data_IF_466019695165
#
_entry.id   IF_466019695165
#
_cell.length_a   1.000
_cell.length_b   1.000
_cell.length_c   1.000
_cell.angle_alpha   90.00
_cell.angle_beta   90.00
_cell.angle_gamma   90.00
#
_symmetry.space_group_name_H-M   'P 1'
#
loop_
_entity.id
_entity.type
_entity.pdbx_description
1 polymer ?
#
# COMPACT_ATOMS: atom_id res chain seq x y z
N UNK A 1 -45.23 -2.64 37.85
CA UNK A 1 -43.71 -2.10 38.68
C UNK A 1 -42.46 -2.45 37.42
N UNK A 2 -42.02 -1.39 36.71
CA UNK A 2 -41.09 -2.09 36.10
C UNK A 2 -39.69 -2.02 37.11
N UNK A 3 -38.78 -2.51 36.74
CA UNK A 3 -37.31 -3.06 36.84
C UNK A 3 -36.73 -3.88 35.89
N UNK A 4 -35.78 -3.50 35.06
CA UNK A 4 -34.85 -3.54 34.52
C UNK A 4 -33.55 -4.49 35.85
N UNK A 5 -32.62 -4.88 34.49
CA UNK A 5 -31.60 -4.91 34.05
C UNK A 5 -31.12 -5.94 33.25
N UNK A 6 -30.97 -6.04 31.48
CA UNK A 6 -30.44 -6.78 31.22
C UNK A 6 -28.98 -6.90 31.15
N UNK A 7 -28.42 -7.95 30.80
CA UNK A 7 -26.56 -8.04 30.81
C UNK A 7 -26.25 -9.22 30.03
N UNK A 8 -26.43 -9.27 28.60
CA UNK A 8 -25.55 -9.73 27.50
C UNK A 8 -24.62 -9.52 28.51
N UNK A 9 -23.57 -11.18 28.53
CA UNK A 9 -22.09 -11.25 28.75
C UNK A 9 -21.35 -11.16 27.24
N UNK A 10 -21.28 -10.29 26.45
CA UNK A 10 -19.95 -10.19 25.50
C UNK A 10 -18.68 -10.77 26.52
N UNK A 11 -18.39 -11.91 26.42
CA UNK A 11 -17.35 -12.52 26.80
C UNK A 11 -16.21 -12.41 25.62
N UNK A 12 -15.56 -11.54 25.68
CA UNK A 12 -13.96 -11.61 25.48
C UNK A 12 -13.23 -12.59 23.95
N UNK A 13 -13.37 -11.44 23.16
CA UNK A 13 -11.82 -11.09 22.20
C UNK A 13 -10.72 -10.30 22.80
N UNK A 14 -9.56 -10.95 22.92
CA UNK A 14 -8.45 -10.11 23.83
C UNK A 14 -8.56 -8.65 22.42
N UNK A 15 -8.77 -7.69 22.76
CA UNK A 15 -8.35 -6.27 22.35
C UNK A 15 -7.04 -6.20 22.89
N UNK A 16 -5.95 -7.07 22.52
CA UNK A 16 -4.87 -7.29 22.47
C UNK A 16 -3.96 -6.29 21.28
N UNK A 17 -3.53 -5.09 21.50
CA UNK A 17 -2.79 -4.29 20.82
C UNK A 17 -3.38 -2.73 20.32
N UNK A 18 -4.02 -2.45 20.66
CA UNK A 18 -4.49 -1.04 20.19
C UNK A 18 -4.11 0.15 20.22
N UNK A 19 -2.66 0.02 21.23
CA UNK A 19 -1.54 1.12 21.57
C UNK A 19 -0.48 1.31 21.25
N UNK A 20 0.15 0.59 20.26
CA UNK A 20 1.29 0.65 19.89
C UNK A 20 1.49 1.72 18.72
N UNK A 21 2.08 3.14 19.24
CA UNK A 21 2.03 4.18 18.03
C UNK A 21 2.85 3.55 16.50
N UNK A 22 3.48 2.82 16.63
CA UNK A 22 3.59 1.68 15.84
C UNK A 22 3.14 1.47 14.82
N UNK A 23 2.14 0.54 15.32
CA UNK A 23 0.67 0.16 14.52
C UNK A 23 -0.08 0.97 14.10
N UNK A 24 -0.03 2.35 13.96
CA UNK A 24 -1.30 3.11 13.64
C UNK A 24 -1.24 3.63 12.04
N UNK A 25 -0.01 3.02 11.44
CA UNK A 25 -0.29 2.97 10.11
C UNK A 25 -0.99 1.90 9.79
N UNK A 26 -2.20 1.67 9.82
CA UNK A 26 -3.01 0.81 9.55
C UNK A 26 -2.56 0.61 8.03
N UNK A 27 -2.16 -0.52 7.74
CA UNK A 27 -2.33 -1.01 5.71
C UNK A 27 -3.58 -0.04 5.44
N UNK A 28 -3.11 0.78 4.60
CA UNK A 28 -4.07 1.13 3.48
C UNK A 28 -4.47 0.82 2.30
N UNK A 29 -4.79 -0.38 2.30
CA UNK A 29 -4.91 -1.10 1.03
C UNK A 29 -6.24 -0.38 0.19
N UNK A 30 -5.91 0.80 -0.82
CA UNK A 30 -6.83 1.35 -1.53
C UNK A 30 -7.03 0.56 -2.70
N UNK A 31 -8.22 -0.42 -2.14
CA UNK A 31 -8.26 -1.38 -3.39
C UNK A 31 -9.37 -0.33 -4.55
N UNK A 32 -8.83 -0.53 -5.75
CA UNK A 32 -9.11 -0.14 -6.95
C UNK A 32 -8.90 1.57 -6.67
N UNK A 33 -8.10 2.26 -7.82
CA UNK A 33 -7.77 3.25 -8.38
C UNK A 33 -8.20 3.34 -9.50
N UNK A 34 -8.51 4.11 -10.30
CA UNK A 34 -8.51 4.53 -11.47
C UNK A 34 -8.48 5.82 -11.93
N UNK A 35 -7.20 6.34 -11.82
CA UNK A 35 -6.23 7.62 -11.51
C UNK A 35 -5.37 7.80 -13.01
N UNK A 36 -4.64 8.72 -13.05
CA UNK A 36 -3.47 8.80 -14.10
C UNK A 36 -2.15 8.70 -12.58
N UNK A 37 -1.40 7.47 -12.84
CA UNK A 37 -0.47 7.23 -11.98
C UNK A 37 0.45 8.50 -12.05
N UNK A 38 0.94 9.19 -10.85
CA UNK A 38 1.41 10.58 -10.80
C UNK A 38 3.40 9.76 -11.22
N UNK A 39 4.08 11.01 -11.89
CA UNK A 39 5.13 11.30 -11.86
C UNK A 39 5.59 10.14 -12.75
N UNK A 40 5.28 9.37 -14.01
CA UNK A 40 5.61 8.20 -14.51
C UNK A 40 7.27 8.41 -15.30
N UNK A 41 7.38 9.54 -15.64
CA UNK A 41 8.60 10.00 -16.60
C UNK A 41 9.53 10.06 -15.22
N UNK A 42 9.37 10.70 -14.02
CA UNK A 42 10.24 10.59 -13.44
C UNK A 42 11.07 9.49 -12.91
N UNK A 43 9.82 8.41 -12.87
CA UNK A 43 9.75 6.65 -12.44
C UNK A 43 10.73 6.43 -13.29
N UNK A 44 10.53 6.48 -14.84
CA UNK A 44 11.55 6.11 -15.70
C UNK A 44 10.41 4.67 -16.37
N UNK A 45 8.88 4.56 -15.85
CA UNK A 45 8.04 3.77 -15.88
C UNK A 45 7.92 3.93 -17.55
N UNK A 46 7.91 2.62 -18.33
CA UNK A 46 7.32 2.74 -19.79
C UNK A 46 6.37 2.77 -20.38
N UNK A 47 5.42 3.23 -21.36
CA UNK A 47 4.10 2.94 -21.67
C UNK A 47 4.12 1.38 -22.34
N UNK A 48 2.67 0.57 -21.90
CA UNK A 48 2.25 -0.44 -23.11
C UNK A 48 3.01 -1.66 -21.74
N UNK A 49 3.63 -1.46 -20.84
CA UNK A 49 3.83 -2.89 -19.85
C UNK A 49 3.59 -1.83 -18.30
N UNK A 50 2.67 -2.84 -17.67
CA UNK A 50 2.51 -3.04 -16.10
C UNK A 50 3.82 -2.41 -15.28
N UNK A 51 3.47 -1.89 -14.15
CA UNK A 51 4.51 -1.67 -13.38
C UNK A 51 4.20 -1.77 -11.56
N UNK A 52 5.17 -2.02 -11.12
CA UNK A 52 5.02 -2.09 -9.47
C UNK A 52 6.02 -0.68 -8.78
N UNK A 53 5.64 0.15 -8.30
CA UNK A 53 6.74 1.29 -8.25
C UNK A 53 6.72 1.05 -6.36
N UNK A 54 7.77 0.38 -5.93
CA UNK A 54 8.18 0.60 -4.85
C UNK A 54 8.72 1.71 -3.97
N UNK A 55 8.06 2.14 -3.00
CA UNK A 55 8.53 3.44 -1.87
C UNK A 55 9.18 3.01 -0.96
N UNK A 56 9.99 2.93 -0.43
CA UNK A 56 11.11 2.94 0.33
C UNK A 56 12.44 3.45 0.49
N UNK A 57 12.73 3.36 2.04
CA UNK A 57 14.21 4.02 2.35
C UNK A 57 15.64 2.96 2.04
N UNK A 58 16.63 3.42 1.76
CA UNK A 58 18.09 2.14 1.56
C UNK A 58 17.89 1.72 3.00
N UNK A 59 18.10 0.51 3.57
CA UNK A 59 18.35 -0.36 1.89
C UNK A 59 16.85 -0.69 1.46
N UNK A 60 16.54 -0.77 0.38
CA UNK A 60 15.25 -1.28 0.05
C UNK A 60 15.45 -2.49 -0.82
N UNK A 61 14.83 -3.74 -0.69
CA UNK A 61 15.08 -4.73 -1.53
C UNK A 61 13.84 -5.50 -1.78
N UNK A 62 13.20 -4.60 -2.64
CA UNK A 62 11.43 -4.89 -3.53
C UNK A 62 11.71 -6.69 -3.94
N UNK A 63 10.38 -7.73 -3.64
CA UNK A 63 10.73 -9.18 -3.93
C UNK A 63 10.72 -8.70 -5.61
N UNK A 64 10.75 -9.57 -6.13
CA UNK A 64 10.63 -9.87 -7.64
C UNK A 64 9.73 -10.50 -8.32
N UNK A 65 8.70 -9.39 -8.99
CA UNK A 65 7.37 -10.08 -9.57
C UNK A 65 7.78 -10.30 -11.26
N UNK A 66 7.10 -10.74 -12.14
CA UNK A 66 7.17 -11.00 -13.26
C UNK A 66 5.91 -10.13 -14.12
N UNK A 67 6.09 -9.91 -15.55
CA UNK A 67 4.68 -9.63 -16.08
C UNK A 67 5.31 -7.75 -16.09
N UNK A 68 5.52 -7.27 -14.87
CA UNK A 68 5.38 -5.82 -14.40
C UNK A 68 7.07 -5.59 -14.43
N UNK A 69 6.41 -4.05 -14.57
CA UNK A 69 8.48 -2.93 -14.40
C UNK A 69 8.46 -3.01 -12.88
N UNK A 70 9.96 -3.45 -12.55
CA UNK A 70 10.37 -3.03 -10.98
C UNK A 70 10.85 -1.85 -10.85
N UNK A 71 10.26 -0.77 -10.48
CA UNK A 71 10.37 0.55 -10.34
C UNK A 71 10.86 1.11 -8.73
N UNK A 72 11.87 1.37 -8.33
CA UNK A 72 11.94 1.88 -7.18
C UNK A 72 12.10 3.42 -7.05
N UNK A 73 11.20 4.34 -5.88
CA UNK A 73 11.28 5.85 -5.14
C UNK A 73 11.63 5.95 -4.08
N UNK A 74 12.82 6.12 -3.68
CA UNK A 74 12.71 7.32 -2.15
C UNK A 74 12.78 8.53 -2.29
N UNK A 75 11.81 9.60 -3.55
CA UNK A 75 11.42 10.50 -3.60
C UNK A 75 10.19 10.72 -2.43
N UNK A 76 10.32 11.98 -1.42
CA UNK A 76 9.04 12.06 -0.22
C UNK A 76 8.09 12.96 -1.43
N UNK A 77 8.39 13.66 -2.45
CA UNK A 77 7.20 14.24 -3.20
C UNK A 77 6.45 13.49 -4.24
N UNK A 78 7.24 12.34 -4.54
CA UNK A 78 6.54 11.20 -5.39
C UNK A 78 5.52 10.24 -4.32
N UNK A 79 6.18 10.25 -3.16
CA UNK A 79 5.43 8.83 -2.05
C UNK A 79 4.59 10.17 -1.13
N UNK A 80 4.56 11.57 -1.23
CA UNK A 80 3.32 11.82 -1.13
C UNK A 80 2.54 12.12 -2.71
N UNK A 81 2.63 12.38 -3.17
CA UNK A 81 1.60 12.27 -4.31
C UNK A 81 1.08 10.70 -4.54
N UNK A 82 1.38 9.50 -4.10
CA UNK A 82 0.73 8.74 -4.10
C UNK A 82 0.20 8.23 -2.39
N UNK A 83 0.75 8.95 -1.68
CA UNK A 83 0.21 8.70 -0.18
C UNK A 83 0.45 7.93 0.35
N UNK A 84 1.70 8.04 -0.30
CA UNK A 84 2.62 6.96 0.89
C UNK A 84 3.95 7.58 1.65
N UNK A 85 3.26 8.91 2.13
CA UNK A 85 4.26 9.45 2.89
C UNK A 85 3.26 8.78 4.47
N UNK A 86 4.86 9.05 5.55
CA UNK A 86 4.13 8.64 6.76
C UNK A 86 4.25 9.87 7.29
N UNK A 87 3.60 9.97 9.17
CA UNK A 87 3.18 11.14 9.45
C UNK A 87 4.24 12.00 9.50
N UNK A 88 5.12 11.74 10.02
CA UNK A 88 6.63 12.23 9.89
C UNK A 88 7.34 12.78 9.14
N UNK A 89 6.84 12.76 7.48
CA UNK A 89 7.36 13.16 6.51
C UNK A 89 8.46 12.39 5.35
N UNK A 90 8.27 11.58 5.79
CA UNK A 90 9.41 9.98 5.37
C UNK A 90 8.75 9.39 4.64
N UNK A 91 9.41 8.70 3.27
CA UNK A 91 9.07 8.12 2.03
C UNK A 91 8.56 6.15 3.21
N UNK A 92 7.13 6.34 3.52
CA UNK A 92 6.30 4.71 4.03
C UNK A 92 7.04 3.68 3.08
N UNK A 93 7.52 2.91 3.52
CA UNK A 93 7.57 1.09 2.90
C UNK A 93 6.19 1.15 2.38
N UNK A 94 6.30 0.95 0.97
CA UNK A 94 5.08 0.13 0.43
C UNK A 94 5.21 0.05 -0.56
N UNK A 95 4.11 0.00 -2.22
CA UNK A 95 4.29 -0.16 -3.36
C UNK A 95 2.25 0.51 -3.61
N UNK A 96 3.07 0.54 -5.17
CA UNK A 96 1.79 0.95 -6.20
C UNK A 96 1.76 -0.02 -7.41
N UNK A 97 0.45 -0.07 -7.99
CA UNK A 97 0.56 -1.13 -9.25
C UNK A 97 -0.10 0.27 -10.06
N UNK A 98 0.74 0.19 -11.23
CA UNK A 98 -0.03 0.89 -12.13
C UNK A 98 -0.20 -0.20 -13.55
N UNK A 99 -1.20 -0.08 -14.37
CA UNK A 99 -1.56 -0.62 -15.70
C UNK A 99 -1.10 -0.36 -16.40
N UNK A 100 -1.13 -0.74 -17.80
CA UNK A 100 -0.15 -0.71 -18.90
C UNK A 100 -1.10 0.48 -19.70
N UNK A 101 -2.26 1.15 -19.37
CA UNK A 101 -2.56 2.40 -19.74
C UNK A 101 -1.46 3.36 -19.03
N UNK A 102 -0.78 3.30 -17.95
CA UNK A 102 -0.34 4.31 -16.98
C UNK A 102 -1.43 4.91 -15.80
N UNK A 103 -2.42 4.28 -15.47
CA UNK A 103 -3.35 4.28 -14.51
C UNK A 103 -3.07 3.62 -13.24
N UNK A 104 -2.89 4.28 -12.11
CA UNK A 104 -3.30 4.24 -10.95
C UNK A 104 -3.96 2.94 -9.83
N UNK A 105 -3.57 1.40 -9.95
CA UNK A 105 -5.02 1.14 -9.71
C UNK A 105 -4.70 0.05 -8.45
N UNK A 106 -3.35 0.61 -7.72
CA UNK A 106 -3.28 -0.14 -6.59
C UNK A 106 -2.62 0.73 -5.41
N UNK A 107 -2.40 0.95 -4.02
CA UNK A 107 -1.43 1.19 -3.22
C UNK A 107 -1.64 1.08 -2.10
N UNK A 108 -0.70 0.44 -1.65
CA UNK A 108 -0.61 0.31 -0.01
C UNK A 108 0.56 0.55 0.75
N UNK A 109 0.45 0.70 1.58
CA UNK A 109 1.47 0.83 3.18
C UNK A 109 1.48 -0.52 3.43
N UNK A 110 2.56 -1.01 2.87
CA UNK A 110 3.02 -2.69 3.26
C UNK A 110 4.71 -2.79 3.78
N UNK A 111 5.12 -2.79 5.01
CA UNK A 111 6.09 -3.06 5.18
C UNK A 111 6.89 -4.71 4.70
N UNK A 112 6.37 -5.21 4.19
CA UNK A 112 6.38 -6.79 4.49
C UNK A 112 6.56 -7.19 3.20
N UNK A 113 5.81 -6.36 2.09
CA UNK A 113 6.26 -6.29 0.83
C UNK A 113 6.21 -7.97 0.11
N UNK A 114 4.87 -8.79 0.40
CA UNK A 114 4.43 -10.01 0.20
C UNK A 114 4.57 -9.98 -1.14
N UNK A 115 5.51 -11.08 -1.92
CA UNK A 115 5.65 -11.38 -3.31
C UNK A 115 4.88 -11.79 -3.69
N UNK A 116 4.26 -12.95 -3.26
CA UNK A 116 2.71 -13.68 -3.56
C UNK A 116 1.28 -13.14 -4.03
N UNK A 117 1.31 -12.16 -2.62
CA UNK A 117 0.42 -11.05 -2.68
C UNK A 117 0.59 -10.06 -4.12
N UNK A 118 1.79 -9.33 -4.60
CA UNK A 118 2.37 -8.46 -5.10
C UNK A 118 1.67 -8.81 -6.78
N UNK A 119 2.50 -10.24 -6.91
CA UNK A 119 2.23 -11.22 -8.12
C UNK A 119 0.71 -11.27 -8.31
N UNK A 120 -0.06 -12.03 -7.71
CA UNK A 120 -1.80 -12.03 -7.79
C UNK A 120 -2.45 -10.46 -7.75
N UNK A 121 -2.04 -9.54 -7.65
CA UNK A 121 -2.52 -8.22 -7.69
C UNK A 121 -1.83 -7.80 -9.42
N UNK A 122 -0.80 -8.04 -9.80
CA UNK A 122 -0.31 -7.58 -11.20
C UNK A 122 -0.71 -8.59 -11.99
N UNK A 123 -1.17 -9.79 -11.88
CA UNK A 123 -1.58 -10.85 -12.87
C UNK A 123 -2.80 -10.36 -13.12
N UNK A 124 -3.55 -9.70 -12.07
CA UNK A 124 -5.03 -9.35 -11.97
C UNK A 124 -5.31 -7.43 -12.78
N UNK A 125 -4.13 -7.15 -13.09
CA UNK A 125 -4.00 -5.77 -13.65
C UNK A 125 -4.70 -5.97 -15.37
N UNK A 126 -5.94 -4.83 -15.52
CA UNK A 126 -6.51 -5.14 -17.13
C UNK A 126 -5.10 -4.60 -18.10
#
# INVERSE_FOLDING_TARGET
MLTGVGVLAYLSSPAHELHDPNHALQQLDLLYLDEPAPGLDLLGVRPGRPAVVYFCGAPCDPPQVTGAQDVRSSSPDLARQYALLTDAGRVGHGYALVDSSGALRYRTFDPGLHRQEIQILVDALP
#
